data_IF_314412425765
#
_entry.id   IF_314412425765
#
_cell.length_a   1.000
_cell.length_b   1.000
_cell.length_c   1.000
_cell.angle_alpha   90.00
_cell.angle_beta   90.00
_cell.angle_gamma   90.00
#
_symmetry.space_group_name_H-M   'P 1'
#
loop_
_entity.id
_entity.type
_entity.pdbx_description
1 polymer ?
#
# COMPACT_ATOMS: atom_id res chain seq x y z
N UNK A 1 9.00 -16.81 -14.28
CA UNK A 1 9.33 -14.76 -15.05
C UNK A 1 7.36 -13.95 -15.05
N UNK A 2 6.97 -13.10 -14.95
CA UNK A 2 5.58 -12.86 -15.09
C UNK A 2 5.67 -12.16 -16.79
N UNK A 3 5.01 -12.98 -17.78
CA UNK A 3 5.17 -12.40 -18.81
C UNK A 3 4.27 -11.36 -19.39
N UNK A 4 3.34 -11.41 -18.88
CA UNK A 4 2.02 -10.45 -18.74
C UNK A 4 1.53 -9.59 -17.43
N UNK A 5 2.27 -8.09 -16.96
CA UNK A 5 1.46 -7.60 -16.00
C UNK A 5 0.22 -7.59 -15.89
N UNK A 6 -0.54 -7.41 -17.21
CA UNK A 6 -2.42 -7.40 -16.93
C UNK A 6 -2.66 -8.63 -16.73
N UNK A 7 -2.30 -9.61 -16.77
CA UNK A 7 -2.66 -11.35 -16.10
C UNK A 7 -1.48 -11.89 -15.00
N UNK A 8 -1.85 -11.50 -13.74
CA UNK A 8 -1.13 -12.02 -12.38
C UNK A 8 -1.36 -13.10 -12.10
N UNK A 9 -0.04 -13.96 -11.89
CA UNK A 9 -0.45 -15.49 -11.42
C UNK A 9 0.14 -15.46 -10.00
N UNK A 10 -0.26 -16.17 -9.16
CA UNK A 10 -0.53 -16.75 -8.29
C UNK A 10 0.66 -17.70 -7.58
N UNK A 11 1.36 -17.93 -6.85
CA UNK A 11 3.04 -18.59 -6.77
C UNK A 11 2.56 -19.08 -5.19
N UNK A 12 1.94 -19.94 -4.81
CA UNK A 12 1.92 -20.65 -3.04
C UNK A 12 2.89 -20.78 -2.89
N UNK A 13 3.69 -21.41 -3.47
CA UNK A 13 5.18 -21.48 -2.55
C UNK A 13 6.22 -21.33 -2.74
N UNK A 14 5.62 -19.65 -3.09
CA UNK A 14 6.42 -18.38 -2.19
C UNK A 14 6.02 -17.99 -0.83
N UNK A 15 4.85 -18.22 -0.46
CA UNK A 15 4.67 -18.16 0.98
C UNK A 15 5.27 -18.90 2.16
N UNK A 16 6.26 -19.91 1.73
CA UNK A 16 7.07 -20.35 2.56
C UNK A 16 7.91 -19.41 3.43
N UNK A 17 8.40 -18.25 2.21
CA UNK A 17 9.62 -17.19 3.02
C UNK A 17 8.71 -16.46 4.14
N UNK A 18 7.26 -16.46 4.46
CA UNK A 18 6.52 -16.18 6.08
C UNK A 18 7.09 -16.86 6.71
N UNK A 19 7.42 -18.04 6.71
CA UNK A 19 7.55 -19.10 8.08
C UNK A 19 9.13 -18.97 8.76
N UNK A 20 9.57 -17.57 7.97
CA UNK A 20 10.74 -17.32 8.71
C UNK A 20 10.82 -16.63 10.39
N UNK A 21 11.67 -17.29 11.47
CA UNK A 21 11.14 -16.66 12.93
C UNK A 21 11.60 -15.94 13.09
N UNK A 22 12.71 -15.26 12.47
CA UNK A 22 13.36 -13.65 12.72
C UNK A 22 12.24 -12.88 12.60
N UNK A 23 11.64 -11.77 12.70
CA UNK A 23 10.59 -10.80 12.35
C UNK A 23 11.22 -9.96 11.26
N UNK A 24 10.25 -9.09 10.44
CA UNK A 24 10.29 -8.90 9.03
C UNK A 24 9.39 -8.25 8.58
N UNK A 25 9.78 -7.21 7.29
CA UNK A 25 8.41 -6.66 7.08
C UNK A 25 8.71 -7.11 5.81
N UNK A 26 7.51 -7.40 5.09
CA UNK A 26 7.44 -7.40 3.67
C UNK A 26 5.90 -7.11 2.83
N UNK A 27 6.60 -6.15 1.79
CA UNK A 27 5.81 -5.13 0.40
C UNK A 27 5.35 -6.93 -0.21
N UNK A 28 4.19 -7.32 0.01
CA UNK A 28 3.63 -8.05 -0.33
C UNK A 28 3.29 -7.20 -2.35
N UNK A 29 3.10 -6.45 -2.55
CA UNK A 29 2.51 -5.86 -3.54
C UNK A 29 3.38 -5.54 -4.49
N UNK A 30 4.72 -5.71 -4.17
CA UNK A 30 6.00 -4.64 -4.86
C UNK A 30 5.50 -4.85 -6.38
N UNK A 31 5.51 -5.99 -6.72
CA UNK A 31 5.31 -5.80 -8.29
C UNK A 31 4.03 -6.22 -9.02
N UNK A 32 2.75 -6.40 -8.19
CA UNK A 32 1.60 -6.18 -8.15
C UNK A 32 0.47 -5.87 -7.90
N UNK A 33 -0.62 -5.17 -8.25
CA UNK A 33 -1.31 -4.47 -7.50
C UNK A 33 -2.54 -5.39 -6.96
N UNK A 34 -3.04 -5.13 -5.25
CA UNK A 34 -3.42 -5.62 -4.37
C UNK A 34 -5.32 -6.19 -5.40
N UNK A 35 -5.53 -4.80 -5.94
CA UNK A 35 -6.64 -5.39 -6.97
C UNK A 35 -6.86 -6.06 -7.91
N UNK A 36 -5.74 -6.46 -8.56
CA UNK A 36 -5.89 -7.52 -9.35
C UNK A 36 -5.84 -8.89 -8.93
N UNK A 37 -5.81 -9.08 -7.33
CA UNK A 37 -5.77 -10.52 -7.32
C UNK A 37 -6.94 -11.35 -6.72
N UNK A 38 -7.07 -12.67 -7.34
CA UNK A 38 -8.62 -13.08 -6.89
C UNK A 38 -8.87 -13.39 -5.55
N UNK A 39 -9.68 -13.35 -5.07
CA UNK A 39 -10.54 -13.12 -3.50
C UNK A 39 -9.59 -14.38 -2.29
N UNK A 40 -10.07 -15.53 -3.49
CA UNK A 40 -8.79 -17.28 -2.91
C UNK A 40 -7.96 -16.67 -2.86
N UNK A 41 -6.51 -16.09 -3.61
CA UNK A 41 -5.61 -15.62 -3.36
C UNK A 41 -5.16 -14.70 -2.18
N UNK A 42 -6.09 -13.67 -2.42
CA UNK A 42 -5.61 -12.48 -1.13
C UNK A 42 -6.72 -13.33 0.32
N UNK A 43 -7.33 -14.40 0.37
CA UNK A 43 -7.85 -15.71 1.77
C UNK A 43 -6.46 -16.33 2.18
N UNK A 44 -5.57 -16.80 0.84
CA UNK A 44 -5.03 -17.57 1.14
C UNK A 44 -3.63 -16.77 1.72
N UNK A 45 -3.14 -16.13 0.93
CA UNK A 45 -2.13 -15.09 1.49
C UNK A 45 -2.60 -14.76 3.24
N UNK A 46 -3.65 -14.04 3.20
CA UNK A 46 -4.25 -13.53 4.48
C UNK A 46 -3.63 -14.67 5.78
N UNK A 47 -4.67 -15.92 5.30
CA UNK A 47 -4.30 -16.96 6.41
C UNK A 47 -3.21 -17.23 6.79
N UNK A 48 -1.99 -17.53 5.53
CA UNK A 48 -0.28 -17.22 6.37
C UNK A 48 -0.28 -16.01 6.97
N UNK A 49 -0.34 -14.77 6.69
CA UNK A 49 0.02 -13.62 7.58
C UNK A 49 -0.59 -13.97 9.28
N UNK A 50 -1.90 -14.50 9.62
CA UNK A 50 -2.17 -14.62 10.48
C UNK A 50 -1.42 -15.93 11.41
N UNK A 51 -1.18 -16.96 10.68
CA UNK A 51 -0.34 -17.91 11.68
C UNK A 51 1.08 -17.05 11.61
N UNK A 52 1.64 -16.14 10.71
CA UNK A 52 3.15 -15.37 11.26
C UNK A 52 3.22 -14.06 11.59
N UNK A 53 2.78 -14.19 13.28
CA UNK A 53 2.31 -12.78 13.57
C UNK A 53 3.66 -11.94 13.90
N UNK A 54 4.65 -12.63 13.78
CA UNK A 54 6.47 -12.22 14.56
C UNK A 54 6.43 -10.86 13.15
N UNK A 55 5.72 -11.02 11.96
CA UNK A 55 6.25 -10.46 10.54
C UNK A 55 5.06 -9.13 10.64
N UNK A 56 5.41 -7.82 10.36
CA UNK A 56 4.23 -7.16 9.62
C UNK A 56 4.53 -6.88 7.98
N UNK A 57 2.73 -7.19 7.32
CA UNK A 57 2.47 -7.29 5.97
C UNK A 57 2.25 -5.93 5.88
N UNK A 58 3.11 -5.11 4.32
CA UNK A 58 2.47 -4.03 3.82
C UNK A 58 2.03 -4.63 2.41
N UNK A 59 0.50 -3.81 2.06
CA UNK A 59 -0.11 -3.91 1.17
C UNK A 59 -0.15 -2.48 0.61
N UNK A 60 0.21 -2.45 -1.17
CA UNK A 60 -0.20 -1.04 -1.59
C UNK A 60 -0.88 -1.03 -2.85
N UNK A 61 -1.62 -0.58 -3.18
CA UNK A 61 -2.35 -0.19 -4.46
C UNK A 61 -3.07 1.48 -4.70
N UNK A 62 -2.60 1.23 -5.97
CA UNK A 62 -3.56 2.37 -6.89
C UNK A 62 -4.78 2.47 -7.46
N UNK A 63 -5.77 1.09 -6.96
CA UNK A 63 -6.86 1.10 -6.93
C UNK A 63 -7.86 1.06 -6.10
N UNK A 64 -7.83 1.03 -4.86
CA UNK A 64 -9.03 1.32 -3.94
C UNK A 64 -9.60 0.95 -4.04
N UNK A 65 -10.46 1.57 -5.64
CA UNK A 65 -12.45 1.45 -5.46
C UNK A 65 -12.20 0.29 -6.23
N UNK A 66 -11.26 -0.60 -6.51
CA UNK A 66 -11.49 -2.21 -6.31
C UNK A 66 -11.84 -3.19 -5.89
N UNK A 67 -11.31 -2.38 -4.27
CA UNK A 67 -11.61 -3.60 -3.36
C UNK A 67 -12.43 -3.14 -2.62
N UNK A 68 -12.96 -4.44 -1.76
CA UNK A 68 -14.00 -4.56 -0.93
C UNK A 68 -13.79 -5.63 -0.18
N UNK A 69 -13.53 -5.68 0.82
CA UNK A 69 -13.11 -6.17 2.01
C UNK A 69 -12.89 -5.95 3.48
N UNK A 70 -13.08 -6.69 4.43
CA UNK A 70 -12.97 -6.26 5.95
C UNK A 70 -12.11 -7.52 6.15
N UNK A 71 -10.99 -7.15 6.90
CA UNK A 71 -10.04 -7.78 7.96
C UNK A 71 -9.45 -7.13 9.34
N UNK A 72 -9.44 -8.24 10.00
CA UNK A 72 -9.08 -8.29 11.36
C UNK A 72 -7.69 -8.21 11.95
N UNK A 73 -6.72 -8.17 10.76
CA UNK A 73 -5.09 -8.69 10.90
C UNK A 73 -4.68 -7.38 11.92
N UNK A 74 -3.60 -7.79 12.66
CA UNK A 74 -3.03 -6.90 13.23
C UNK A 74 -1.69 -6.60 13.05
N UNK A 75 -1.23 -7.48 12.27
CA UNK A 75 0.21 -7.19 11.44
C UNK A 75 -0.02 -6.78 9.80
N UNK A 76 -1.01 -6.26 9.26
CA UNK A 76 -1.11 -6.19 7.63
C UNK A 76 -1.66 -4.42 8.13
N UNK A 77 -0.86 -4.21 6.73
CA UNK A 77 -0.92 -2.26 6.79
C UNK A 77 -1.41 -2.56 5.16
N UNK A 78 -2.24 -1.44 4.71
CA UNK A 78 -3.04 -1.36 3.93
C UNK A 78 -3.05 -0.05 3.32
N UNK A 79 -2.41 0.17 2.03
CA UNK A 79 -1.88 1.65 1.67
C UNK A 79 -2.30 1.83 0.33
N UNK A 80 -1.93 3.26 -0.23
CA UNK A 80 -2.09 3.55 -1.52
C UNK A 80 -1.57 4.62 -1.63
N UNK A 81 -1.08 5.06 -3.17
CA UNK A 81 -0.19 5.40 -3.92
C UNK A 81 -0.47 6.83 -3.74
N UNK A 82 -0.41 8.06 -3.78
CA UNK A 82 -0.65 9.52 -4.30
C UNK A 82 0.52 10.11 -4.92
N UNK A 83 0.98 10.60 -5.73
CA UNK A 83 1.65 11.32 -6.94
C UNK A 83 1.55 12.79 -7.13
N UNK A 84 0.14 12.48 -7.53
CA UNK A 84 -0.89 14.06 -7.95
C UNK A 84 -1.88 14.15 -6.83
N UNK A 85 -2.44 15.59 -6.96
CA UNK A 85 -3.35 15.84 -6.42
C UNK A 85 -4.85 15.17 -6.78
N UNK A 86 -4.78 14.95 -8.37
CA UNK A 86 -6.36 14.43 -8.40
C UNK A 86 -5.66 12.92 -8.15
N UNK A 87 -5.38 11.96 -7.46
CA UNK A 87 -5.13 10.85 -6.97
C UNK A 87 -5.38 10.89 -5.41
N UNK A 88 -5.46 12.13 -5.20
CA UNK A 88 -6.13 12.31 -3.51
C UNK A 88 -7.41 11.21 -3.17
N UNK A 89 -8.75 10.89 -3.73
CA UNK A 89 -9.59 10.12 -3.83
C UNK A 89 -9.45 8.73 -3.49
N UNK A 90 -7.80 8.60 -3.77
CA UNK A 90 -7.50 7.26 -3.15
C UNK A 90 -7.62 6.79 -1.76
N UNK A 91 -7.27 7.64 -0.80
CA UNK A 91 -7.24 7.85 0.67
C UNK A 91 -8.49 7.64 1.04
N UNK A 92 -9.84 8.51 0.55
CA UNK A 92 -11.01 7.82 1.26
C UNK A 92 -11.77 6.64 0.42
N UNK A 93 -11.03 5.91 -0.18
CA UNK A 93 -11.96 5.42 -1.06
C UNK A 93 -10.95 3.71 -0.74
N UNK A 94 -9.40 3.72 -0.01
CA UNK A 94 -9.35 3.25 1.30
C UNK A 94 -10.04 2.91 2.00
N UNK A 95 -10.00 3.77 3.08
CA UNK A 95 -10.95 3.79 4.39
C UNK A 95 -12.20 3.35 4.05
N UNK A 96 -12.67 3.67 2.91
CA UNK A 96 -14.30 2.79 2.70
C UNK A 96 -14.34 1.79 2.23
N UNK A 97 -13.29 1.00 0.95
CA UNK A 97 -13.31 -0.51 0.97
C UNK A 97 -13.01 -1.04 1.80
N UNK A 98 -11.86 -0.69 2.22
CA UNK A 98 -10.63 -1.71 3.28
C UNK A 98 -11.26 -1.25 4.44
N UNK A 99 -11.88 -1.68 5.17
CA UNK A 99 -12.23 -2.09 6.38
C UNK A 99 -10.77 -3.15 7.62
N UNK A 100 -9.78 -2.02 7.87
CA UNK A 100 -8.81 -3.01 8.53
C UNK A 100 -8.05 -2.07 9.45
N UNK A 101 -7.49 -2.75 11.06
CA UNK A 101 -6.37 -1.96 11.73
C UNK A 101 -5.57 -0.56 11.54
N UNK A 102 -4.64 -0.99 10.78
CA UNK A 102 -3.85 0.03 10.02
C UNK A 102 -3.78 0.18 8.21
N UNK A 103 -3.63 1.53 8.53
CA UNK A 103 -3.62 2.45 7.37
C UNK A 103 -2.55 2.86 7.05
N UNK A 104 -1.25 2.88 5.83
CA UNK A 104 -0.67 4.30 5.05
C UNK A 104 -1.27 4.36 3.86
N UNK A 105 -0.24 6.32 3.57
CA UNK A 105 -0.19 6.30 2.69
C UNK A 105 1.15 6.42 2.38
N UNK A 106 2.08 6.56 0.72
CA UNK A 106 2.51 6.49 -0.15
C UNK A 106 2.49 8.11 -0.96
N UNK A 107 3.37 9.18 -0.13
CA UNK A 107 3.22 10.16 -1.48
C UNK A 107 4.81 9.84 -2.22
N UNK A 108 4.92 9.01 -3.10
CA UNK A 108 6.66 8.56 -3.57
C UNK A 108 6.39 8.14 -4.54
N UNK A 109 6.61 8.96 -5.85
CA UNK A 109 7.48 9.68 -5.71
C UNK A 109 6.35 10.98 -5.68
N UNK A 110 6.23 12.05 -5.21
CA UNK A 110 5.57 13.47 -5.34
C UNK A 110 5.62 14.49 -6.38
N UNK A 111 4.49 14.79 -7.12
CA UNK A 111 5.05 15.20 -8.14
C UNK A 111 4.63 16.32 -7.89
N UNK A 112 3.31 16.54 -7.71
CA UNK A 112 2.53 17.92 -7.65
C UNK A 112 1.92 18.08 -6.02
N UNK A 113 1.88 19.52 -5.30
CA UNK A 113 1.58 19.91 -3.86
C UNK A 113 0.25 18.87 -3.70
N UNK A 114 -0.26 17.70 -2.91
CA UNK A 114 -1.53 17.21 -2.74
C UNK A 114 -2.73 18.36 -1.94
N UNK A 115 -2.20 19.20 -1.87
CA UNK A 115 -3.01 20.48 -1.36
C UNK A 115 -3.26 19.78 0.36
N UNK A 116 -4.92 20.11 0.51
CA UNK A 116 -5.10 19.99 2.40
C UNK A 116 -5.65 18.84 2.01
N UNK A 117 -5.41 17.55 2.43
CA UNK A 117 -5.66 16.01 2.42
C UNK A 117 -5.86 15.43 4.19
N UNK A 118 -7.10 14.92 4.16
CA UNK A 118 -7.46 14.22 5.46
C UNK A 118 -7.17 12.94 5.47
N UNK A 119 -5.79 12.73 6.64
CA UNK A 119 -5.40 12.38 7.05
C UNK A 119 -5.67 11.46 8.01
N UNK A 120 -7.04 11.19 8.62
CA UNK A 120 -7.63 10.91 9.59
C UNK A 120 -7.77 9.11 9.32
N UNK A 121 -7.44 8.76 10.55
CA UNK A 121 -7.46 7.27 10.60
C UNK A 121 -5.58 6.27 10.10
N UNK A 122 -5.32 7.21 9.33
CA UNK A 122 -3.68 7.04 8.80
C UNK A 122 -3.22 6.62 9.70
N UNK A 123 -2.08 5.28 9.54
CA UNK A 123 -1.54 5.66 10.79
C UNK A 123 0.37 5.84 10.47
N UNK A 124 0.30 5.42 9.23
CA UNK A 124 1.89 5.73 8.61
C UNK A 124 1.59 6.29 7.31
N UNK A 125 3.14 7.22 6.69
CA UNK A 125 2.88 8.39 5.47
C UNK A 125 4.49 8.18 5.48
N UNK A 126 4.53 7.89 4.28
CA UNK A 126 5.81 8.25 3.59
C UNK A 126 5.89 9.39 3.01
N UNK A 127 6.62 10.21 2.69
CA UNK A 127 7.06 11.06 1.71
C UNK A 127 8.36 11.26 0.68
N UNK A 128 8.30 11.31 -0.45
CA UNK A 128 9.98 11.29 -1.50
C UNK A 128 9.30 11.64 -2.35
N UNK A 129 10.52 12.47 -2.94
CA UNK A 129 10.28 13.30 -4.03
C UNK A 129 11.47 12.11 -5.06
N UNK A 130 11.61 12.78 -6.22
CA UNK A 130 12.30 11.72 -7.50
C UNK A 130 13.14 11.90 -7.16
N UNK A 131 14.20 11.10 -7.05
CA UNK A 131 15.60 10.93 -6.85
C UNK A 131 16.53 10.84 -8.66
N UNK A 132 17.46 11.07 -9.13
CA UNK A 132 18.34 10.76 -10.10
C UNK A 132 18.21 11.60 -11.31
N UNK A 133 18.30 11.65 -12.25
CA UNK A 133 18.58 12.15 -13.74
C UNK A 133 17.03 12.95 -13.59
N UNK A 134 15.91 12.84 -13.58
CA UNK A 134 14.89 12.68 -13.74
C UNK A 134 13.93 13.64 -12.29
N UNK A 135 15.38 13.39 -11.38
CA UNK A 135 14.78 14.58 -10.10
C UNK A 135 14.36 16.14 -10.67
N UNK A 136 13.09 16.59 -9.69
CA UNK A 136 12.48 18.02 -10.12
C UNK A 136 12.46 18.71 -8.86
N UNK A 137 12.86 19.94 -8.69
CA UNK A 137 12.55 20.91 -7.51
C UNK A 137 10.90 20.79 -7.58
N UNK A 138 10.13 20.29 -6.27
CA UNK A 138 9.41 20.59 -5.73
C UNK A 138 8.75 21.45 -5.27
N UNK A 139 8.99 22.77 -5.23
CA UNK A 139 8.54 23.57 -4.28
C UNK A 139 7.19 23.39 -3.57
N UNK A 140 7.26 22.68 -2.50
CA UNK A 140 6.38 22.13 -1.70
C UNK A 140 6.54 22.13 0.59
N UNK A 141 7.79 22.91 0.70
CA UNK A 141 8.25 22.84 2.20
C UNK A 141 6.59 23.10 3.04
N UNK A 142 6.59 24.48 2.64
CA UNK A 142 5.30 24.43 3.66
C UNK A 142 3.50 24.10 3.31
N UNK A 143 3.53 23.26 2.19
CA UNK A 143 2.41 22.49 1.34
C UNK A 143 2.77 20.87 2.25
N UNK A 144 4.14 20.48 2.08
CA UNK A 144 4.39 19.64 2.56
C UNK A 144 4.04 19.02 3.92
N UNK A 145 4.21 20.43 4.59
CA UNK A 145 4.30 20.74 6.28
C UNK A 145 2.64 20.81 6.46
N UNK A 146 1.56 20.78 5.75
CA UNK A 146 0.17 20.38 6.03
C UNK A 146 -0.74 19.63 5.74
N UNK A 147 0.45 18.40 4.86
CA UNK A 147 -0.11 17.18 4.43
C UNK A 147 0.04 15.80 5.47
N UNK A 148 1.09 16.20 7.08
CA UNK A 148 1.26 16.14 7.70
C UNK A 148 0.30 16.10 8.64
N UNK A 149 -0.98 16.83 8.96
CA UNK A 149 -1.81 16.70 9.70
C UNK A 149 -2.67 15.59 9.77
#
# INVERSE_FOLDING_TARGET
>A
MIDDFADPEFFPGKLKMMEKKRPQNFLLTGMSDLSGWKPEWRDEVFAKIRENPQHQFLFLTKRPDLLDFDTDLENAWFGVTVTRKAERWRIDALRKNVRAKHYHVTFEPLFDDPGTVDLSGINWIVVGTMTGAQSRKIHTEPEIGRAHV
#
